data_IF_934560339199
#
_entry.id   IF_934560339199
#
_cell.length_a   1.000
_cell.length_b   1.000
_cell.length_c   1.000
_cell.angle_alpha   90.00
_cell.angle_beta   90.00
_cell.angle_gamma   90.00
#
_symmetry.space_group_name_H-M   'P 1'
#
loop_
_entity.id
_entity.type
_entity.pdbx_description
1 polymer ?
#
# COMPACT_ATOMS: atom_id res chain seq x y z
N UNK A 1 -16.40 -19.81 12.10
CA UNK A 1 -18.40 -19.75 11.81
C UNK A 1 -18.60 -19.72 10.53
N UNK A 2 -19.96 -20.55 10.07
CA UNK A 2 -19.84 -20.45 8.24
C UNK A 2 -21.69 -19.14 8.23
N UNK A 3 -21.92 -19.33 9.51
CA UNK A 3 -23.00 -18.16 9.69
C UNK A 3 -22.39 -16.91 10.17
N UNK A 4 -22.34 -15.67 9.27
CA UNK A 4 -21.66 -14.99 9.68
C UNK A 4 -22.88 -13.90 10.81
N UNK A 5 -23.94 -14.49 10.89
CA UNK A 5 -25.31 -13.51 11.76
C UNK A 5 -25.32 -14.46 12.78
N UNK A 6 -24.49 -15.79 13.21
CA UNK A 6 -24.56 -16.71 14.45
C UNK A 6 -23.76 -16.15 15.26
N UNK A 7 -24.53 -15.52 16.70
CA UNK A 7 -24.09 -14.79 17.54
C UNK A 7 -23.86 -15.57 18.94
N UNK A 8 -24.13 -16.99 18.63
CA UNK A 8 -24.32 -17.82 19.89
C UNK A 8 -23.26 -19.24 20.19
N UNK A 9 -22.64 -19.37 18.66
CA UNK A 9 -21.69 -20.20 18.58
C UNK A 9 -20.70 -19.84 18.51
N UNK A 10 -19.17 -20.91 18.85
CA UNK A 10 -17.89 -19.93 19.14
C UNK A 10 -17.62 -19.76 17.25
N UNK A 11 -16.49 -18.23 17.10
CA UNK A 11 -15.87 -17.73 15.95
C UNK A 11 -14.72 -17.36 16.44
N UNK A 12 -14.23 -18.43 16.62
CA UNK A 12 -13.03 -18.15 17.20
C UNK A 12 -11.65 -17.38 16.03
N UNK A 13 -11.73 -17.29 14.86
CA UNK A 13 -11.33 -16.49 14.19
C UNK A 13 -9.69 -15.99 14.14
N UNK A 14 -8.57 -17.08 14.47
CA UNK A 14 -7.80 -16.63 14.85
C UNK A 14 -6.72 -16.16 13.45
N UNK A 15 -7.06 -16.60 12.60
CA UNK A 15 -6.25 -16.10 11.20
C UNK A 15 -7.39 -15.13 10.77
N UNK A 16 -8.37 -15.36 10.67
CA UNK A 16 -9.82 -14.07 10.41
C UNK A 16 -10.56 -14.04 11.46
N UNK A 17 -10.34 -13.03 11.71
CA UNK A 17 -9.10 -12.06 11.45
C UNK A 17 -8.05 -11.40 13.09
N UNK A 18 -7.93 -12.54 13.83
CA UNK A 18 -6.90 -12.50 15.09
C UNK A 18 -6.07 -12.52 15.04
N UNK A 19 -5.41 -12.78 13.50
CA UNK A 19 -3.84 -12.45 13.28
C UNK A 19 -3.98 -11.04 13.31
N UNK A 20 -4.41 -10.21 12.11
CA UNK A 20 -4.53 -8.99 11.77
C UNK A 20 -4.75 -7.99 12.58
N UNK A 21 -5.11 -8.05 13.61
CA UNK A 21 -5.70 -7.72 14.63
C UNK A 21 -4.43 -7.86 15.72
N UNK A 22 -3.61 -8.77 15.85
CA UNK A 22 -2.53 -9.16 16.98
C UNK A 22 -1.01 -8.38 16.36
N UNK A 23 -1.49 -8.06 14.88
CA UNK A 23 -0.72 -7.38 13.96
C UNK A 23 -0.33 -6.28 14.53
N UNK A 24 -1.41 -5.46 14.47
CA UNK A 24 -2.11 -3.90 14.32
C UNK A 24 -1.77 -3.61 16.00
N UNK A 25 -1.83 -4.56 17.01
CA UNK A 25 -1.29 -4.18 18.24
C UNK A 25 0.00 -4.55 18.57
N UNK A 26 0.93 -5.06 17.82
CA UNK A 26 2.30 -5.46 18.09
C UNK A 26 3.07 -4.27 17.76
N UNK A 27 2.60 -3.79 16.42
CA UNK A 27 2.58 -2.54 15.53
C UNK A 27 2.77 -1.06 16.52
N UNK A 28 1.51 -1.34 17.05
CA UNK A 28 1.49 -0.39 18.45
C UNK A 28 2.49 0.38 19.19
N UNK A 29 2.60 -1.55 20.20
CA UNK A 29 3.57 -1.78 21.06
C UNK A 29 4.94 -0.71 20.99
N UNK A 30 5.59 -1.87 19.52
CA UNK A 30 6.93 -1.10 18.94
C UNK A 30 6.83 0.18 18.81
N UNK A 31 5.91 0.89 18.14
CA UNK A 31 5.65 2.20 17.17
C UNK A 31 5.63 3.13 18.07
N UNK A 32 4.76 3.08 19.56
CA UNK A 32 4.69 3.99 20.15
C UNK A 32 5.90 4.51 21.18
N UNK A 33 7.41 3.62 20.98
CA UNK A 33 8.44 3.89 21.69
C UNK A 33 8.99 5.73 20.75
N UNK A 34 8.46 5.38 19.39
CA UNK A 34 8.97 6.49 18.33
C UNK A 34 8.03 7.93 18.41
N UNK A 35 8.35 8.49 17.62
CA UNK A 35 7.72 10.12 17.44
C UNK A 35 7.83 10.22 16.21
N UNK A 36 6.79 10.83 15.70
CA UNK A 36 6.47 10.43 13.87
C UNK A 36 6.14 12.03 13.88
N UNK A 37 6.52 12.35 12.41
CA UNK A 37 6.15 13.61 12.02
C UNK A 37 4.33 13.20 11.53
N UNK A 38 4.17 12.49 11.03
CA UNK A 38 3.05 11.37 11.08
C UNK A 38 1.55 11.29 11.53
N UNK A 39 0.77 11.03 11.68
CA UNK A 39 -0.44 10.74 12.94
C UNK A 39 -0.82 9.42 12.19
N UNK A 40 0.03 8.02 13.30
CA UNK A 40 -0.40 6.20 13.14
C UNK A 40 -1.76 6.17 13.52
N UNK A 41 -2.53 5.58 12.61
CA UNK A 41 -3.68 5.40 13.20
C UNK A 41 -3.56 3.45 13.27
N UNK A 42 -3.76 2.95 14.04
CA UNK A 42 -3.91 1.67 14.45
C UNK A 42 -5.73 1.37 15.07
N UNK A 43 -6.22 0.38 13.86
CA UNK A 43 -7.65 0.33 13.50
C UNK A 43 -7.60 -1.15 13.51
N UNK A 44 -8.67 -1.18 14.58
CA UNK A 44 -9.67 -2.57 14.34
C UNK A 44 -10.83 -2.16 14.18
N UNK A 45 -11.61 -2.74 12.77
CA UNK A 45 -13.46 -2.31 13.03
C UNK A 45 -13.86 -3.42 12.91
N UNK A 46 -15.04 -3.16 13.55
CA UNK A 46 -16.28 -4.14 13.53
C UNK A 46 -17.71 -4.28 12.39
N UNK A 47 -17.31 -6.04 11.89
CA UNK A 47 -18.42 -6.32 11.26
C UNK A 47 -18.04 -6.11 9.80
N UNK A 48 -16.60 -6.39 9.29
CA UNK A 48 -16.03 -6.72 8.07
C UNK A 48 -16.71 -7.91 7.65
N UNK A 49 -17.67 -8.82 8.10
CA UNK A 49 -17.96 -9.81 7.68
C UNK A 49 -19.42 -9.89 7.20
N UNK A 50 -19.87 -8.60 7.68
CA UNK A 50 -21.50 -8.42 7.58
C UNK A 50 -21.92 -7.52 6.77
N UNK A 51 -20.21 -7.26 6.05
CA UNK A 51 -20.39 -5.81 4.76
C UNK A 51 -19.64 -5.00 5.27
N UNK A 52 -18.23 -4.88 5.80
CA UNK A 52 -17.55 -4.05 6.06
C UNK A 52 -18.09 -2.93 6.71
N UNK A 53 -18.90 -3.21 7.74
CA UNK A 53 -19.67 -1.97 8.03
C UNK A 53 -18.71 -0.66 9.24
N UNK A 54 -17.95 -1.37 9.81
CA UNK A 54 -16.86 -0.26 10.63
C UNK A 54 -16.38 0.26 9.50
N UNK A 55 -15.22 -0.13 8.66
CA UNK A 55 -14.47 0.04 7.64
C UNK A 55 -14.98 1.39 6.81
N UNK A 56 -16.42 0.93 5.90
CA UNK A 56 -17.33 2.24 5.61
C UNK A 56 -17.47 2.77 6.36
N UNK A 57 -17.78 2.95 7.64
CA UNK A 57 -18.26 4.03 8.74
C UNK A 57 -16.67 5.11 8.58
N UNK A 58 -15.80 4.49 8.94
CA UNK A 58 -14.55 5.01 9.38
C UNK A 58 -13.84 5.81 7.73
N UNK A 59 -14.14 4.88 6.44
CA UNK A 59 -13.49 5.80 5.66
C UNK A 59 -14.37 7.08 5.08
N UNK A 60 -15.91 6.99 5.15
CA UNK A 60 -16.71 7.90 4.95
C UNK A 60 -16.52 8.56 5.88
N UNK A 61 -16.20 9.12 7.14
CA UNK A 61 -16.36 9.82 8.28
C UNK A 61 -14.53 10.50 7.86
N UNK A 62 -13.73 10.20 7.59
CA UNK A 62 -12.34 10.51 7.29
C UNK A 62 -12.48 11.18 6.04
N UNK A 63 -13.25 11.07 5.43
CA UNK A 63 -13.53 11.50 3.59
C UNK A 63 -13.99 12.98 3.92
N UNK A 64 -15.33 12.83 4.71
CA UNK A 64 -16.34 14.02 5.44
C UNK A 64 -15.39 14.87 5.76
N UNK A 65 -14.53 14.43 7.15
CA UNK A 65 -13.59 15.42 7.82
C UNK A 65 -12.22 15.65 7.04
N UNK A 66 -12.10 15.82 5.56
CA UNK A 66 -11.13 15.80 5.03
C UNK A 66 -9.99 15.46 5.32
N UNK A 67 -9.58 14.22 6.13
CA UNK A 67 -8.29 13.58 6.60
C UNK A 67 -7.42 13.51 5.34
N UNK A 68 -6.20 13.60 5.26
CA UNK A 68 -5.06 13.13 4.39
C UNK A 68 -4.56 11.93 4.71
N UNK A 69 -5.48 10.93 4.61
CA UNK A 69 -4.60 9.65 4.47
C UNK A 69 -4.09 9.17 3.82
N UNK A 70 -2.57 9.17 4.06
CA UNK A 70 -1.66 8.82 2.96
C UNK A 70 -1.69 6.74 2.48
N UNK A 71 -1.48 6.50 3.54
CA UNK A 71 -1.84 4.87 3.68
C UNK A 71 -3.06 4.13 3.96
N UNK A 72 -3.64 3.31 3.75
CA UNK A 72 -3.82 2.15 4.32
C UNK A 72 -3.43 0.90 4.43
N UNK A 73 -3.14 -0.02 5.39
CA UNK A 73 -2.27 -1.37 5.68
C UNK A 73 -3.21 -2.35 6.12
N UNK A 74 -4.20 -3.09 5.14
CA UNK A 74 -5.10 -3.67 5.60
C UNK A 74 -4.51 -5.15 5.72
N UNK A 75 -4.36 -5.03 7.30
CA UNK A 75 -3.99 -7.19 7.60
C UNK A 75 -4.88 -7.65 7.64
N UNK A 76 -5.25 -9.21 6.75
CA UNK A 76 -6.74 -9.65 6.61
C UNK A 76 -6.43 -11.26 6.14
N UNK A 77 -6.50 -12.18 6.94
CA UNK A 77 -5.72 -13.46 7.22
C UNK A 77 -4.06 -13.90 7.36
N UNK A 78 -3.51 -13.21 7.95
CA UNK A 78 -2.11 -12.94 7.56
C UNK A 78 -1.15 -14.07 8.94
N UNK A 79 -2.19 -15.17 9.21
CA UNK A 79 -1.81 -16.46 10.05
C UNK A 79 -0.70 -16.79 9.54
N UNK A 80 -0.45 -18.03 7.87
CA UNK A 80 0.18 -17.95 7.74
C UNK A 80 -0.09 -19.83 8.14
N UNK A 81 -0.67 -20.04 7.76
CA UNK A 81 -1.35 -21.74 7.99
C UNK A 81 -0.32 -22.53 7.85
N UNK A 82 -0.20 -23.58 8.88
CA UNK A 82 1.13 -24.12 8.99
C UNK A 82 0.63 -25.43 7.77
N UNK A 83 -0.22 -25.53 6.60
CA UNK A 83 0.03 -26.42 5.78
C UNK A 83 1.58 -26.80 5.03
N UNK A 84 1.62 -28.27 4.11
CA UNK A 84 2.89 -27.86 3.39
C UNK A 84 2.95 -27.21 2.40
N UNK A 85 1.74 -26.58 1.78
CA UNK A 85 1.80 -26.14 0.48
C UNK A 85 1.25 -24.46 1.01
N UNK A 86 1.84 -23.97 2.23
CA UNK A 86 2.26 -22.53 2.81
C UNK A 86 3.13 -22.15 1.81
N UNK A 87 3.74 -20.95 1.51
CA UNK A 87 4.88 -20.37 1.68
C UNK A 87 4.99 -19.38 3.11
N UNK A 88 5.55 -19.87 3.47
CA UNK A 88 6.01 -19.09 5.24
C UNK A 88 6.89 -18.00 4.34
N UNK A 89 7.81 -17.66 3.07
CA UNK A 89 8.84 -16.73 3.24
C UNK A 89 8.03 -15.09 2.30
N UNK A 90 6.87 -15.44 2.33
CA UNK A 90 6.04 -14.73 1.45
C UNK A 90 4.56 -14.02 2.24
N UNK A 91 4.05 -12.60 2.01
CA UNK A 91 3.05 -12.24 2.17
C UNK A 91 2.23 -11.51 0.80
N UNK A 92 1.23 -12.18 0.56
CA UNK A 92 0.80 -11.22 -0.94
C UNK A 92 0.17 -9.62 0.07
N UNK A 93 0.34 -8.66 -1.38
CA UNK A 93 0.04 -7.48 -1.03
C UNK A 93 -1.20 -7.05 -2.22
N UNK A 94 -2.16 -7.33 -2.46
CA UNK A 94 -3.11 -7.02 -3.04
C UNK A 94 -3.40 -5.42 -3.03
N UNK A 95 -3.34 -4.71 -4.26
CA UNK A 95 -4.25 -3.67 -4.66
C UNK A 95 -4.56 -3.29 -5.82
N UNK A 96 -5.36 -2.29 -6.10
CA UNK A 96 -6.46 -1.99 -7.05
C UNK A 96 -5.52 -1.12 -8.01
N UNK A 97 -5.44 -1.58 -9.33
CA UNK A 97 -4.83 -0.85 -10.33
C UNK A 97 -5.52 0.62 -10.66
N UNK A 98 -6.55 0.24 -11.39
CA UNK A 98 -7.30 1.53 -11.75
C UNK A 98 -8.65 1.78 -10.19
N UNK A 99 -8.55 3.11 -9.85
CA UNK A 99 -8.95 3.71 -8.58
C UNK A 99 -10.72 3.32 -8.66
N UNK A 100 -10.88 2.54 -8.00
CA UNK A 100 -12.64 2.68 -7.61
C UNK A 100 -13.27 3.60 -7.55
N UNK A 101 -12.82 4.64 -6.58
CA UNK A 101 -13.30 6.20 -6.93
C UNK A 101 -13.17 7.15 -7.69
N UNK A 102 -12.44 6.55 -8.80
CA UNK A 102 -12.36 7.50 -10.19
C UNK A 102 -13.11 8.49 -11.13
N UNK A 103 -13.47 9.18 -11.24
CA UNK A 103 -14.40 9.55 -11.71
C UNK A 103 -13.76 9.59 -13.55
N UNK A 104 -15.04 9.87 -14.57
CA UNK A 104 -14.74 9.40 -15.92
C UNK A 104 -13.61 10.69 -16.37
N UNK A 105 -13.56 11.91 -15.92
CA UNK A 105 -12.28 12.64 -16.15
C UNK A 105 -10.89 12.28 -15.91
N UNK A 106 -10.81 11.59 -14.07
CA UNK A 106 -9.64 10.89 -13.87
C UNK A 106 -9.45 9.42 -15.14
N UNK A 107 -10.17 8.86 -15.05
CA UNK A 107 -10.33 7.69 -16.22
C UNK A 107 -10.00 7.77 -17.71
N UNK A 108 -10.23 8.98 -18.14
CA UNK A 108 -9.82 9.32 -19.53
C UNK A 108 -8.67 9.25 -19.56
N UNK A 109 -6.99 10.06 -19.04
CA UNK A 109 -6.04 10.05 -19.10
C UNK A 109 -5.56 8.31 -18.79
N UNK A 110 -6.20 8.07 -17.92
CA UNK A 110 -5.52 6.55 -17.34
C UNK A 110 -5.69 5.88 -18.70
N UNK A 111 -6.89 5.70 -19.35
CA UNK A 111 -6.83 4.94 -20.71
C UNK A 111 -5.63 5.54 -21.60
N UNK A 112 -6.00 6.18 -21.38
CA UNK A 112 -5.04 7.19 -23.03
C UNK A 112 -3.24 7.25 -22.47
N UNK A 113 -3.00 7.10 -21.52
CA UNK A 113 -1.62 6.59 -21.13
C UNK A 113 -1.42 5.29 -20.73
N UNK A 114 -2.04 4.14 -20.80
CA UNK A 114 -1.89 3.11 -20.01
C UNK A 114 -1.57 3.05 -18.62
N UNK A 115 -2.22 3.98 -17.84
CA UNK A 115 -1.58 4.51 -16.31
C UNK A 115 -2.94 3.09 -15.29
N UNK A 116 -3.06 2.35 -15.78
CA UNK A 116 -4.19 1.14 -14.83
C UNK A 116 -2.87 0.60 -13.92
N UNK A 117 -1.97 0.40 -14.28
CA UNK A 117 -0.47 -0.20 -13.12
C UNK A 117 -0.46 1.28 -12.23
N UNK A 118 -0.47 2.15 -12.25
CA UNK A 118 0.23 3.78 -11.55
C UNK A 118 -1.07 4.09 -10.22
N UNK A 119 -1.81 3.41 -9.72
CA UNK A 119 -3.00 4.04 -8.95
C UNK A 119 -2.00 4.24 -7.84
N UNK A 120 -2.66 5.11 -6.85
CA UNK A 120 -2.11 5.62 -5.15
C UNK A 120 -1.86 3.60 -4.56
N UNK A 121 -2.66 3.09 -4.64
CA UNK A 121 -2.74 1.78 -3.98
C UNK A 121 -1.33 0.72 -4.60
N UNK A 122 -1.47 0.84 -6.03
CA UNK A 122 0.25 0.23 -6.77
C UNK A 122 0.99 0.69 -6.33
N UNK A 123 1.51 1.87 -5.82
CA UNK A 123 2.43 3.31 -5.37
C UNK A 123 2.58 2.43 -3.99
N UNK A 124 1.75 2.28 -3.41
CA UNK A 124 1.99 1.75 -1.74
C UNK A 124 2.83 0.72 -1.71
N UNK A 125 2.22 -0.50 -2.68
CA UNK A 125 2.09 -1.61 -2.56
C UNK A 125 3.52 -1.76 -3.28
N UNK A 126 4.76 -0.78 -4.24
CA UNK A 126 5.85 -1.09 -4.67
C UNK A 126 6.72 -0.54 -3.36
N UNK A 127 5.89 0.51 -2.90
CA UNK A 127 6.70 0.59 -1.37
C UNK A 127 6.86 -0.16 -0.76
N UNK A 128 6.17 -1.33 -0.27
CA UNK A 128 5.63 -1.92 1.09
C UNK A 128 6.84 -2.80 0.37
N UNK A 129 7.28 -3.42 -1.27
CA UNK A 129 7.83 -4.25 -1.46
C UNK A 129 9.44 -3.35 -1.66
N UNK A 130 9.82 -2.30 -1.77
CA UNK A 130 11.04 -1.38 -1.25
C UNK A 130 11.26 -1.77 0.08
N UNK A 131 10.31 -1.58 1.01
CA UNK A 131 10.80 -1.37 2.78
C UNK A 131 10.85 -2.98 2.97
N UNK A 132 10.23 -3.88 2.01
CA UNK A 132 10.59 -5.32 2.15
C UNK A 132 11.95 -6.14 1.85
N UNK A 133 12.47 -5.11 0.80
CA UNK A 133 13.57 -5.93 0.73
C UNK A 133 14.50 -5.28 1.27
N UNK A 134 14.45 -3.77 2.00
CA UNK A 134 15.37 -2.99 2.56
C UNK A 134 15.53 -4.27 4.57
N UNK A 135 14.51 -3.94 4.69
CA UNK A 135 14.46 -4.79 6.05
C UNK A 135 14.33 -5.78 6.74
N UNK A 136 13.64 -6.78 5.35
CA UNK A 136 12.93 -8.09 6.07
C UNK A 136 13.93 -8.91 5.20
N UNK A 137 15.22 -8.92 4.45
CA UNK A 137 16.47 -9.91 3.55
C UNK A 137 16.70 -10.45 4.97
N UNK A 138 16.89 -10.26 6.35
CA UNK A 138 17.73 -10.91 7.30
C UNK A 138 16.64 -12.11 7.27
N UNK A 139 15.12 -11.69 7.29
CA UNK A 139 14.34 -12.76 8.01
C UNK A 139 14.19 -13.60 6.90
N UNK A 140 14.63 -14.07 5.66
CA UNK A 140 14.23 -14.40 4.64
C UNK A 140 12.61 -14.15 3.96
N UNK A 141 12.63 -12.96 4.25
CA UNK A 141 10.96 -13.42 3.84
C UNK A 141 10.33 -11.63 3.25
N UNK A 142 9.98 -11.79 2.32
CA UNK A 142 9.46 -10.58 1.23
C UNK A 142 7.92 -10.63 0.99
N UNK A 143 7.68 -9.48 0.45
CA UNK A 143 6.11 -9.43 -0.36
C UNK A 143 6.08 -9.68 -1.45
N UNK A 144 5.05 -10.31 -2.05
CA UNK A 144 4.73 -10.69 -3.13
C UNK A 144 3.74 -9.71 -3.59
N UNK A 145 3.80 -8.90 -4.59
CA UNK A 145 3.14 -7.84 -5.18
C UNK A 145 1.89 -8.74 -6.51
N UNK A 146 0.55 -8.32 -5.60
CA UNK A 146 -0.65 -9.00 -6.59
C UNK A 146 -1.25 -7.81 -7.32
N UNK A 147 -1.35 -7.74 -8.38
CA UNK A 147 -1.89 -7.04 -9.26
C UNK A 147 -3.28 -7.00 -9.61
N UNK A 148 -3.97 -7.33 -8.58
CA UNK A 148 -5.43 -7.19 -8.46
C UNK A 148 -6.20 -7.23 -7.07
N UNK A 149 -7.24 -6.23 -7.32
CA UNK A 149 -8.07 -5.37 -5.83
C UNK A 149 -8.18 -6.51 -4.92
N UNK A 150 -8.55 -7.51 -5.36
CA UNK A 150 -8.27 -8.75 -4.20
C UNK A 150 -8.33 -10.27 -4.76
N UNK A 151 -8.79 -11.26 -3.84
CA UNK A 151 -8.51 -12.21 -4.50
C UNK A 151 -10.24 -12.71 -5.14
N UNK A 152 -10.07 -13.83 -6.31
CA UNK A 152 -11.75 -14.34 -6.30
C UNK A 152 -13.00 -14.29 -5.53
N UNK A 153 -13.93 -14.08 -5.42
CA UNK A 153 -14.66 -14.47 -4.62
C UNK A 153 -14.49 -13.64 -3.14
N UNK A 154 -13.83 -12.67 -2.98
CA UNK A 154 -13.47 -11.93 -1.64
C UNK A 154 -13.58 -10.93 -1.85
N UNK A 155 -13.40 -10.27 -0.56
CA UNK A 155 -13.18 -8.69 -0.08
C UNK A 155 -12.57 -8.61 1.18
N UNK A 156 -12.08 -6.85 1.50
CA UNK A 156 -11.98 -6.84 2.89
C UNK A 156 -11.59 -5.46 3.01
N UNK A 157 -11.45 -4.95 4.74
CA UNK A 157 -11.50 -3.61 4.76
C UNK A 157 -10.99 -2.50 3.81
N UNK A 158 -9.73 -2.27 3.40
CA UNK A 158 -9.48 -2.08 2.46
C UNK A 158 -10.00 -1.50 1.31
N UNK A 159 -10.96 -2.36 0.88
CA UNK A 159 -12.09 -1.83 -0.68
C UNK A 159 -12.96 -0.73 -0.33
N UNK A 160 -13.43 -0.09 1.24
CA UNK A 160 -14.20 0.57 1.76
C UNK A 160 -13.07 1.88 1.68
N UNK A 161 -12.33 1.91 1.77
CA UNK A 161 -10.81 3.15 1.63
C UNK A 161 -10.61 3.51 0.50
N UNK A 162 -10.59 2.07 -0.40
CA UNK A 162 -10.63 2.54 -1.94
C UNK A 162 -11.88 2.80 -2.75
N UNK A 163 -12.97 2.78 -2.03
CA UNK A 163 -14.01 3.43 -2.33
C UNK A 163 -14.33 5.12 -2.04
N UNK A 164 -13.84 5.33 -1.00
CA UNK A 164 -13.81 6.37 -0.37
C UNK A 164 -12.53 7.33 -0.88
N UNK A 165 -11.45 6.72 -2.17
CA UNK A 165 -10.54 7.27 -3.13
C UNK A 165 -9.27 7.68 -2.37
N UNK A 166 -9.10 6.62 -1.18
CA UNK A 166 -7.93 6.50 -0.32
C UNK A 166 -7.02 5.22 -1.35
N UNK A 167 -5.59 5.19 -0.92
CA UNK A 167 -4.52 4.59 -1.47
C UNK A 167 -4.66 3.56 -0.07
N UNK A 168 -5.08 2.08 -1.05
CA UNK A 168 -5.27 1.59 0.42
C UNK A 168 -4.94 0.01 -0.16
N UNK A 169 -3.96 -0.81 0.50
CA UNK A 169 -3.79 -2.47 0.32
C UNK A 169 -4.13 -3.18 1.34
N UNK A 170 -4.28 -4.85 0.69
CA UNK A 170 -4.14 -5.93 1.68
C UNK A 170 -3.11 -7.23 1.51
N UNK A 171 -2.70 -7.22 2.75
CA UNK A 171 -1.71 -8.03 3.04
C UNK A 171 -2.71 -9.34 3.87
N UNK A 172 -2.38 -10.75 2.88
CA UNK A 172 -2.52 -11.77 3.17
C UNK A 172 -1.77 -12.52 2.81
N UNK A 173 -1.78 -13.82 3.68
CA UNK A 173 -1.05 -15.31 3.45
C UNK A 173 -1.18 -15.90 2.51
N UNK A 174 0.14 -16.59 1.42
CA UNK A 174 -0.13 -17.34 0.38
C UNK A 174 -1.13 -18.01 0.30
N UNK A 175 -1.44 -19.05 0.58
CA UNK A 175 -2.43 -19.98 0.38
C UNK A 175 -3.09 -20.21 1.77
N UNK A 176 -4.57 -20.03 1.37
CA UNK A 176 -5.77 -20.50 2.69
C UNK A 176 -5.95 -21.70 2.38
N UNK A 177 -6.39 -21.96 4.47
CA UNK A 177 -6.64 -23.52 4.03
C UNK A 177 -8.74 -23.57 4.56
N UNK A 178 -8.89 -23.77 2.86
CA UNK A 178 -10.61 -23.25 3.75
C UNK A 178 -11.32 -24.48 4.34
N UNK A 179 -10.49 -25.28 4.98
CA UNK A 179 -11.14 -26.42 6.33
C UNK A 179 -11.32 -25.24 7.73
N UNK A 180 -10.10 -24.17 7.80
CA UNK A 180 -10.30 -23.24 8.62
C UNK A 180 -11.04 -21.75 8.46
N UNK A 181 -11.10 -21.51 7.05
CA UNK A 181 -11.92 -20.35 6.50
C UNK A 181 -13.24 -20.58 6.90
N UNK A 182 -14.41 -19.85 7.60
CA UNK A 182 -15.92 -19.80 7.27
C UNK A 182 -16.21 -21.48 7.54
N UNK A 183 -15.77 -21.68 9.10
CA UNK A 183 -15.96 -23.47 9.03
C UNK A 183 -16.46 -23.26 10.67
N UNK A 184 -17.05 -23.90 10.91
CA UNK A 184 -17.89 -24.43 12.52
C UNK A 184 -16.60 -25.17 12.54
N UNK A 185 -16.66 -24.76 14.13
CA UNK A 185 -15.06 -25.65 14.73
C UNK A 185 -15.69 -27.40 14.57
N UNK A 186 -15.16 -28.53 14.70
CA UNK A 186 -15.68 -29.65 14.19
C UNK A 186 -14.62 -30.54 13.74
N UNK A 187 -14.37 -32.18 14.27
CA UNK A 187 -13.82 -33.14 13.28
C UNK A 187 -14.62 -33.54 12.73
N UNK A 188 -14.56 -34.17 11.07
CA UNK A 188 -15.23 -34.43 10.63
C UNK A 188 -14.32 -35.69 9.40
N UNK A 189 -14.61 -36.98 9.26
CA UNK A 189 -13.60 -37.47 8.56
C UNK A 189 -12.39 -37.36 8.74
N UNK A 190 -11.81 -37.20 10.39
CA UNK A 190 -10.22 -37.01 10.48
C UNK A 190 -9.76 -35.52 10.10
N UNK A 191 -10.55 -34.81 9.75
CA UNK A 191 -10.51 -33.39 8.95
C UNK A 191 -10.88 -32.14 10.54
N UNK A 192 -9.52 -31.52 11.01
CA UNK A 192 -10.26 -30.54 11.60
C UNK A 192 -10.77 -29.44 11.01
N UNK A 193 -11.51 -28.88 11.21
CA UNK A 193 -12.31 -27.52 10.89
C UNK A 193 -12.43 -26.24 11.75
N UNK A 194 -12.68 -25.53 11.20
CA UNK A 194 -12.41 -23.63 11.73
C UNK A 194 -11.03 -23.25 12.41
N UNK A 195 -11.25 -21.85 12.35
CA UNK A 195 -9.85 -20.76 12.37
C UNK A 195 -9.48 -21.15 13.63
N UNK A 196 -8.45 -22.25 14.23
CA UNK A 196 -7.78 -21.85 15.58
C UNK A 196 -6.50 -21.59 15.63
N UNK A 197 -6.47 -20.91 16.85
CA UNK A 197 -4.64 -20.79 17.27
C UNK A 197 -3.92 -21.53 16.37
N UNK A 198 -3.74 -22.94 16.83
CA UNK A 198 -3.02 -23.63 16.33
C UNK A 198 -2.79 -23.83 15.38
N UNK A 199 -3.27 -23.47 14.26
CA UNK A 199 -3.02 -23.44 12.75
C UNK A 199 -2.36 -22.34 12.50
N UNK A 200 -2.89 -21.31 13.12
CA UNK A 200 -1.37 -19.93 12.87
C UNK A 200 -0.21 -20.38 13.16
N UNK A 201 0.74 -19.79 12.46
CA UNK A 201 2.02 -20.00 12.42
C UNK A 201 2.71 -18.35 12.82
N UNK A 202 2.91 -18.43 14.08
CA UNK A 202 3.22 -16.82 14.68
C UNK A 202 4.42 -16.30 14.52
N UNK A 203 5.70 -17.25 13.62
CA UNK A 203 6.89 -16.70 13.19
C UNK A 203 6.36 -16.04 11.72
N UNK A 204 5.48 -16.76 10.92
CA UNK A 204 4.99 -15.95 10.17
C UNK A 204 3.85 -14.10 10.37
N UNK A 205 3.44 -14.64 11.20
CA UNK A 205 2.56 -13.44 12.11
C UNK A 205 3.59 -12.15 12.14
N UNK A 206 4.80 -13.01 12.70
CA UNK A 206 5.96 -11.58 13.46
C UNK A 206 6.56 -11.45 12.05
N UNK A 207 6.53 -11.96 10.82
CA UNK A 207 7.00 -11.72 9.99
C UNK A 207 6.65 -10.45 9.55
N UNK A 208 4.99 -10.65 9.43
CA UNK A 208 4.02 -9.46 8.90
C UNK A 208 3.86 -8.58 9.90
N UNK A 209 3.71 -8.52 10.87
CA UNK A 209 4.51 -7.63 11.87
C UNK A 209 5.55 -6.87 11.62
N UNK A 210 7.16 -7.23 11.53
CA UNK A 210 7.51 -6.73 10.81
C UNK A 210 7.85 -5.69 9.78
N UNK A 211 7.18 -6.48 8.86
CA UNK A 211 7.12 -5.50 7.46
C UNK A 211 5.75 -4.45 7.62
N UNK A 212 5.11 -4.76 8.51
CA UNK A 212 3.72 -3.83 8.45
C UNK A 212 4.33 -2.50 9.77
N UNK A 213 5.50 -2.90 10.70
CA UNK A 213 6.18 -2.04 11.60
C UNK A 213 7.07 -1.02 10.72
N UNK A 214 7.73 -1.20 10.09
CA UNK A 214 8.74 -1.09 8.91
C UNK A 214 8.38 0.00 7.97
N UNK A 215 7.48 -0.56 7.33
CA UNK A 215 6.55 0.57 6.40
C UNK A 215 5.92 1.26 6.90
N UNK A 216 5.04 1.47 8.07
CA UNK A 216 4.62 2.37 8.68
C UNK A 216 5.69 3.45 9.27
N UNK A 217 6.39 3.24 9.88
CA UNK A 217 8.02 3.79 10.23
C UNK A 217 7.82 4.57 9.59
N UNK A 218 8.65 4.09 7.94
CA UNK A 218 9.24 4.85 7.19
C UNK A 218 8.15 5.82 6.11
N UNK A 219 7.19 5.97 6.22
CA UNK A 219 5.99 6.66 5.68
C UNK A 219 6.05 7.11 6.85
N UNK A 220 5.64 6.99 7.96
CA UNK A 220 5.18 8.14 8.96
C UNK A 220 6.95 8.98 9.15
N UNK A 221 8.07 8.83 9.23
CA UNK A 221 8.97 9.71 9.33
C UNK A 221 9.35 10.54 7.95
N UNK A 222 8.80 9.85 6.80
CA UNK A 222 9.05 10.50 5.38
C UNK A 222 8.40 12.18 5.42
N UNK A 223 9.19 13.06 4.49
CA UNK A 223 8.60 14.27 4.00
C UNK A 223 7.13 13.71 3.31
N UNK A 224 6.25 15.01 3.25
CA UNK A 224 5.38 14.48 2.19
C UNK A 224 5.57 14.13 0.68
N UNK A 225 4.69 13.82 0.20
CA UNK A 225 4.78 13.23 -1.29
C UNK A 225 5.20 14.72 -2.10
N UNK A 226 5.81 15.12 -3.28
CA UNK A 226 5.70 15.90 -4.11
C UNK A 226 4.40 15.90 -4.45
N UNK A 227 4.39 17.66 -4.98
CA UNK A 227 2.73 18.50 -5.21
C UNK A 227 3.35 18.84 -7.35
N UNK A 228 1.82 19.02 -7.63
CA UNK A 228 1.82 18.95 -9.03
C UNK A 228 3.29 18.59 -9.86
N UNK A 229 3.25 17.49 -9.51
CA UNK A 229 3.89 16.39 -10.36
C UNK A 229 3.68 16.93 -12.16
N UNK A 230 4.48 16.64 -12.60
CA UNK A 230 3.90 17.32 -14.19
C UNK A 230 5.29 16.97 -15.51
N UNK A 231 4.85 16.55 -16.40
CA UNK A 231 5.77 15.44 -17.46
C UNK A 231 5.26 16.56 -18.62
N UNK A 232 6.26 17.32 -19.29
CA UNK A 232 5.74 18.53 -20.40
C UNK A 232 5.62 17.27 -21.62
N UNK A 233 4.07 17.64 -22.21
CA UNK A 233 3.40 17.46 -23.73
C UNK A 233 3.85 18.28 -24.65
N UNK A 234 4.24 19.47 -24.58
CA UNK A 234 4.32 20.29 -25.94
C UNK A 234 4.96 19.92 -26.77
N UNK A 235 6.44 19.69 -26.82
CA UNK A 235 7.08 19.20 -27.76
C UNK A 235 7.10 17.76 -28.16
N UNK A 236 6.77 17.28 -29.37
CA UNK A 236 7.72 16.18 -29.71
C UNK A 236 9.19 15.90 -29.85
N UNK A 237 9.57 15.07 -28.61
CA UNK A 237 11.16 15.33 -27.86
C UNK A 237 11.43 14.00 -27.25
N UNK A 238 12.48 13.22 -27.75
CA UNK A 238 12.92 11.74 -27.38
C UNK A 238 13.58 12.26 -25.65
N UNK A 239 13.60 13.43 -25.17
CA UNK A 239 13.79 13.92 -23.99
C UNK A 239 12.56 13.85 -22.85
N UNK A 240 12.78 13.61 -21.64
CA UNK A 240 11.52 13.65 -21.22
C UNK A 240 11.93 15.31 -19.90
N UNK A 241 10.69 15.78 -20.11
CA UNK A 241 10.96 17.47 -18.99
C UNK A 241 10.21 17.00 -17.78
N UNK A 242 10.23 17.05 -16.65
CA UNK A 242 9.50 17.03 -15.15
C UNK A 242 9.63 18.08 -14.81
N UNK A 243 8.23 18.52 -13.93
CA UNK A 243 8.52 19.72 -13.41
C UNK A 243 7.52 19.34 -12.20
N UNK A 244 7.75 20.21 -11.05
CA UNK A 244 6.95 19.66 -9.30
C UNK A 244 7.31 20.54 -8.26
N UNK A 245 6.46 20.58 -7.66
CA UNK A 245 6.29 21.65 -6.65
C UNK A 245 7.18 20.41 -5.44
N UNK A 246 8.50 21.07 -4.59
CA UNK A 246 8.71 20.22 -3.61
C UNK A 246 8.08 20.26 -2.64
N UNK A 247 7.99 19.11 -1.10
CA UNK A 247 7.57 19.09 -0.21
C UNK A 247 8.21 20.08 0.57
N UNK A 248 7.28 20.77 1.77
CA UNK A 248 7.96 21.12 3.07
C UNK A 248 8.52 19.91 3.93
N UNK A 249 10.13 20.32 4.07
CA UNK A 249 10.67 19.08 4.77
C UNK A 249 11.50 18.61 3.58
N UNK A 250 11.24 18.78 2.49
CA UNK A 250 12.41 17.79 1.68
C UNK A 250 13.19 18.70 1.63
N UNK A 251 14.67 17.98 1.72
CA UNK A 251 15.56 18.38 0.92
C UNK A 251 16.59 18.27 -0.44
N UNK A 252 15.79 17.35 -0.56
CA UNK A 252 16.23 16.52 -1.72
C UNK A 252 15.21 15.73 -2.75
N UNK A 253 15.00 15.72 -3.63
CA UNK A 253 13.80 14.64 -4.31
C UNK A 253 14.72 13.79 -5.50
N UNK A 254 13.98 12.79 -5.49
CA UNK A 254 14.59 11.17 -6.73
C UNK A 254 13.43 11.50 -7.46
N UNK A 255 13.96 10.84 -8.65
CA UNK A 255 13.85 10.82 -9.61
C UNK A 255 13.50 9.22 -10.08
N UNK A 256 12.59 8.59 -9.97
CA UNK A 256 12.45 7.06 -10.39
C UNK A 256 12.21 7.01 -11.87
N UNK A 257 12.17 5.87 -12.57
CA UNK A 257 11.56 5.27 -13.47
C UNK A 257 11.42 3.28 -13.55
N UNK A 258 10.89 3.30 -14.16
CA UNK A 258 10.49 1.94 -14.58
C UNK A 258 10.01 1.37 -16.20
N UNK A 259 10.77 0.27 -16.68
CA UNK A 259 9.56 -0.13 -17.99
C UNK A 259 8.23 -0.58 -17.55
N UNK A 260 7.55 0.19 -18.56
CA UNK A 260 6.28 -0.35 -19.10
C UNK A 260 5.66 -1.65 -18.04
N UNK A 261 6.31 -2.34 -17.99
CA UNK A 261 5.61 -3.84 -17.61
C UNK A 261 6.71 -4.24 -16.44
N UNK A 262 7.66 -3.64 -15.90
CA UNK A 262 8.26 -3.35 -14.75
C UNK A 262 7.73 -3.16 -13.51
N UNK A 263 7.89 -3.87 -12.53
CA UNK A 263 6.85 -3.45 -10.97
C UNK A 263 8.04 -2.37 -10.11
N UNK A 264 9.06 -3.00 -10.25
CA UNK A 264 9.96 -2.28 -8.92
C UNK A 264 10.29 -0.81 -9.79
N UNK A 265 10.59 0.26 -8.65
CA UNK A 265 11.06 1.50 -9.02
C UNK A 265 12.57 1.39 -9.41
N UNK A 266 13.06 2.22 -10.27
CA UNK A 266 14.63 2.28 -10.11
C UNK A 266 15.02 3.94 -10.15
N UNK A 267 15.80 4.46 -8.93
CA UNK A 267 16.81 5.32 -9.17
C UNK A 267 17.56 5.81 -10.22
N UNK A 268 16.82 7.40 -10.61
CA UNK A 268 17.50 7.68 -11.84
C UNK A 268 18.74 8.09 -11.52
N UNK A 269 19.89 8.05 -11.52
CA UNK A 269 21.45 8.58 -11.14
C UNK A 269 21.59 9.97 -11.70
N UNK A 270 22.22 11.25 -11.17
CA UNK A 270 22.90 11.89 -11.41
C UNK A 270 22.20 12.88 -12.95
N UNK A 271 20.54 13.44 -12.31
CA UNK A 271 19.74 13.99 -13.11
C UNK A 271 19.92 15.33 -12.47
N UNK A 272 20.35 16.78 -13.09
CA UNK A 272 20.51 17.90 -12.65
C UNK A 272 18.73 18.57 -12.54
N UNK A 273 18.61 19.05 -11.01
CA UNK A 273 17.19 19.59 -10.91
C UNK A 273 17.27 20.87 -10.40
N UNK A 274 17.02 22.04 -11.55
CA UNK A 274 17.23 23.47 -11.11
C UNK A 274 16.02 23.83 -10.60
N UNK A 275 16.09 25.14 -9.67
CA UNK A 275 15.09 25.92 -9.80
C UNK A 275 14.25 26.30 -10.32
N UNK A 276 13.31 26.60 -10.47
CA UNK A 276 12.14 27.96 -11.17
C UNK A 276 11.55 29.10 -10.07
N UNK A 277 12.49 29.65 -9.60
CA UNK A 277 11.58 30.93 -9.34
C UNK A 277 10.70 31.69 -9.85
N UNK A 278 9.50 31.37 -9.92
CA UNK A 278 7.94 32.26 -10.13
C UNK A 278 7.99 33.24 -9.36
N UNK A 279 8.02 33.93 -9.73
CA UNK A 279 7.95 35.56 -9.50
C UNK A 279 7.06 36.14 -8.32
N UNK A 280 7.53 36.25 -7.02
CA UNK A 280 7.14 36.31 -5.92
C UNK A 280 7.46 34.94 -4.78
N UNK A 281 8.50 34.17 -4.53
CA UNK A 281 8.69 33.52 -3.64
C UNK A 281 7.86 32.61 -2.94
N UNK A 282 6.72 32.37 -3.78
CA UNK A 282 5.66 31.96 -2.64
C UNK A 282 5.47 30.16 -3.64
N UNK A 283 5.83 29.73 -4.41
CA UNK A 283 6.07 28.37 -5.17
C UNK A 283 6.88 28.23 -6.30
N UNK A 284 7.95 27.33 -5.67
CA UNK A 284 9.12 27.32 -6.07
C UNK A 284 9.01 26.07 -6.90
N UNK A 285 8.64 25.78 -8.29
CA UNK A 285 9.04 24.91 -8.78
C UNK A 285 10.74 24.47 -8.97
N UNK A 286 10.59 22.87 -9.11
CA UNK A 286 12.03 21.85 -9.39
C UNK A 286 11.44 21.73 -10.96
N UNK A 287 12.62 21.38 -11.79
CA UNK A 287 12.42 21.01 -13.40
C UNK A 287 13.50 20.34 -13.16
N UNK A 288 13.59 19.34 -13.81
CA UNK A 288 14.36 18.21 -14.51
C UNK A 288 14.53 17.86 -15.89
N UNK A 289 15.58 18.20 -16.70
CA UNK A 289 15.30 17.30 -18.10
C UNK A 289 16.02 16.24 -18.17
N UNK A 290 15.27 15.36 -18.82
CA UNK A 290 16.03 13.90 -18.81
C UNK A 290 16.08 13.28 -19.80
N UNK A 291 17.54 12.25 -19.89
CA UNK A 291 17.54 12.28 -21.67
C UNK A 291 17.36 10.74 -21.79
N UNK A 292 15.89 10.33 -21.88
CA UNK A 292 15.44 9.22 -22.04
C UNK A 292 13.79 9.48 -22.04
N UNK A 293 13.21 8.90 -23.06
CA UNK A 293 12.02 8.94 -23.83
C UNK A 293 10.87 8.50 -22.46
N UNK A 294 10.01 9.47 -22.65
CA UNK A 294 8.72 8.97 -21.93
C UNK A 294 7.45 8.00 -22.45
N UNK A 295 8.07 7.76 -23.58
CA UNK A 295 7.36 6.73 -24.13
C UNK A 295 8.30 5.28 -24.16
N UNK A 296 8.90 4.85 -23.35
CA UNK A 296 9.95 3.97 -23.22
C UNK A 296 9.33 3.25 -21.86
N UNK A 297 9.19 4.32 -20.62
CA UNK A 297 9.51 4.23 -19.69
C UNK A 297 8.43 4.99 -18.64
N UNK A 298 7.99 4.91 -17.92
CA UNK A 298 6.91 6.00 -16.83
C UNK A 298 8.23 6.16 -15.38
N UNK A 299 7.79 7.50 -15.32
CA UNK A 299 8.86 8.12 -14.11
C UNK A 299 7.64 8.21 -13.01
N UNK A 300 8.84 8.75 -11.87
CA UNK A 300 7.77 8.92 -10.79
C UNK A 300 8.57 10.03 -10.31
N UNK A 301 8.51 11.03 -8.87
CA UNK A 301 9.19 11.75 -8.17
C UNK A 301 8.64 11.22 -6.58
N UNK A 302 9.71 11.44 -5.84
CA UNK A 302 9.34 11.27 -4.49
C UNK A 302 10.08 12.22 -3.74
N UNK A 303 10.09 12.73 -2.27
CA UNK A 303 10.97 13.59 -1.90
C UNK A 303 11.45 12.71 -0.72
N UNK A 304 12.89 13.61 -0.51
CA UNK A 304 13.66 12.48 0.28
C UNK A 304 14.42 13.67 1.34
N UNK A 305 14.28 13.60 3.14
CA UNK A 305 14.08 14.79 3.94
C UNK A 305 15.63 14.32 3.99
N UNK A 306 16.15 15.13 5.12
CA UNK A 306 17.86 15.23 5.97
C UNK A 306 18.24 13.63 6.19
N UNK A 307 17.50 13.16 6.83
CA UNK A 307 17.74 12.08 7.33
C UNK A 307 17.65 10.85 5.94
N UNK A 308 17.28 11.18 5.02
CA UNK A 308 17.02 9.61 3.50
C UNK A 308 15.87 9.13 3.82
N UNK A 309 14.60 9.62 4.82
CA UNK A 309 13.30 8.91 4.55
C UNK A 309 12.76 9.11 3.15
N UNK A 310 11.94 8.80 2.76
CA UNK A 310 11.45 9.44 1.64
C UNK A 310 9.77 8.69 1.28
N UNK A 311 9.26 9.59 0.93
CA UNK A 311 7.70 9.80 0.65
C UNK A 311 7.41 8.54 -0.59
N UNK A 312 5.83 8.65 -0.56
CA UNK A 312 5.45 7.65 -1.64
C UNK A 312 5.69 8.37 -3.03
N UNK A 313 6.21 7.69 -3.62
CA UNK A 313 6.44 8.35 -5.27
C UNK A 313 4.93 8.58 -5.94
N UNK A 314 5.61 9.59 -6.51
CA UNK A 314 3.98 10.60 -7.54
C UNK A 314 4.28 10.57 -8.64
N UNK A 315 3.47 9.34 -9.84
CA UNK A 315 3.57 9.29 -11.46
C UNK A 315 3.12 10.75 -11.99
N UNK A 316 3.82 11.16 -12.54
CA UNK A 316 3.77 12.80 -13.25
C UNK A 316 2.00 12.36 -14.06
N UNK A 317 1.72 13.55 -14.15
CA UNK A 317 0.77 13.89 -15.00
C UNK A 317 0.59 14.63 -16.23
N UNK A 318 0.50 14.88 -17.53
CA UNK A 318 0.91 15.03 -18.67
C UNK A 318 0.74 16.56 -18.02
N UNK A 319 1.73 17.57 -18.72
CA UNK A 319 1.39 18.97 -19.06
C UNK A 319 1.94 19.97 -20.34
N UNK A 320 0.85 20.63 -21.31
CA UNK A 320 1.03 21.42 -22.21
C UNK A 320 1.85 22.58 -22.05
#
# INVERSE_FOLDING_TARGET
>A
NSDNLNTTEPAPGANDDGSGAAVSLECARVLSKLKFPATVIFLTVAGEEQGLYGSKHFAQMARQKGWQIEAVLNNDIVGGDKNPEQNPKTVRVFSEGVPAAATEAELRPIRALGGENDSSSRELARYVAEIGGAYLAPYGFSPTLIYRRDRYLRGGDHTAFNEEGFAAIRFTEWREDFHHQHQNVRTENGIEYGDLPKFVDFDYVANVARLNAATLASLALAPAPPQNVKLAIKELDNNTVLAWTPSTGSVDDEILSRATDAGPWNVLPKIQVKFLDMESGKNQRRIAKIDISKDNVIFAVRSVDSKGHKSLPVVPTPER
#
